data_IF_556525597063
#
_entry.id   IF_556525597063
#
_cell.length_a   1.000
_cell.length_b   1.000
_cell.length_c   1.000
_cell.angle_alpha   90.00
_cell.angle_beta   90.00
_cell.angle_gamma   90.00
#
_symmetry.space_group_name_H-M   'P 1'
#
loop_
_entity.id
_entity.type
_entity.pdbx_description
1 polymer ?
#
# COMPACT_ATOMS: atom_id res chain seq x y z
N UNK A 1 -22.85 -24.15 -12.22
CA UNK A 1 -22.59 -23.61 -13.78
C UNK A 1 -20.80 -23.13 -14.10
N UNK A 2 -20.19 -23.07 -13.22
CA UNK A 2 -18.81 -22.74 -14.17
C UNK A 2 -18.21 -24.32 -14.24
N UNK A 3 -18.78 -26.00 -13.76
CA UNK A 3 -17.57 -26.94 -14.19
C UNK A 3 -16.75 -27.28 -12.87
N UNK A 4 -17.20 -26.55 -12.18
CA UNK A 4 -15.93 -27.69 -11.06
C UNK A 4 -16.87 -28.58 -10.27
N UNK A 5 -16.09 -29.36 -10.14
CA UNK A 5 -16.56 -30.91 -9.38
C UNK A 5 -16.53 -30.09 -8.18
N UNK A 6 -18.00 -30.33 -7.33
CA UNK A 6 -17.82 -29.72 -5.97
C UNK A 6 -17.42 -30.89 -4.88
N UNK A 7 -17.34 -31.81 -5.30
CA UNK A 7 -17.01 -32.74 -4.34
C UNK A 7 -15.17 -32.75 -3.75
N UNK A 8 -14.82 -33.00 -5.01
CA UNK A 8 -13.30 -32.51 -4.98
C UNK A 8 -12.13 -31.64 -4.97
N UNK A 9 -12.88 -30.35 -5.97
CA UNK A 9 -11.63 -29.32 -5.98
C UNK A 9 -12.84 -28.44 -5.46
N UNK A 10 -14.11 -28.25 -4.60
CA UNK A 10 -14.79 -26.92 -4.58
C UNK A 10 -14.63 -26.45 -2.85
N UNK A 11 -13.69 -26.02 -2.16
CA UNK A 11 -13.17 -25.59 -0.60
C UNK A 11 -13.88 -24.19 -0.44
N UNK A 12 -15.19 -24.80 0.69
CA UNK A 12 -15.98 -23.68 1.01
C UNK A 12 -15.72 -23.43 1.94
N UNK A 13 -15.77 -21.65 2.21
CA UNK A 13 -15.87 -20.98 3.06
C UNK A 13 -17.39 -19.97 3.35
N UNK A 14 -17.75 -19.51 4.65
CA UNK A 14 -19.00 -18.73 4.57
C UNK A 14 -19.21 -17.48 4.54
N UNK A 15 -20.50 -16.86 4.70
CA UNK A 15 -20.63 -15.57 4.65
C UNK A 15 -20.48 -14.64 5.24
N UNK A 16 -20.64 -15.48 6.80
CA UNK A 16 -19.96 -14.89 8.31
C UNK A 16 -18.20 -14.29 8.15
N UNK A 17 -17.49 -15.06 6.92
CA UNK A 17 -16.41 -14.57 6.82
C UNK A 17 -15.97 -13.49 6.10
N UNK A 18 -16.08 -11.97 6.29
CA UNK A 18 -15.64 -11.30 5.69
C UNK A 18 -14.39 -11.38 4.60
N UNK A 19 -14.02 -10.76 3.54
CA UNK A 19 -13.13 -11.18 2.36
C UNK A 19 -11.57 -10.93 2.93
N UNK A 20 -12.04 -9.34 3.74
CA UNK A 20 -10.25 -8.94 4.54
C UNK A 20 -10.25 -9.71 5.68
N UNK A 21 -10.93 -10.20 6.48
CA UNK A 21 -10.93 -11.55 7.60
C UNK A 21 -10.42 -12.75 6.95
N UNK A 22 -10.63 -13.55 5.68
CA UNK A 22 -10.60 -14.65 5.34
C UNK A 22 -9.58 -15.41 4.98
N UNK A 23 -7.78 -15.01 5.28
CA UNK A 23 -6.86 -16.18 5.43
C UNK A 23 -6.60 -17.13 5.92
N UNK A 24 -7.90 -17.03 7.21
CA UNK A 24 -7.51 -18.32 7.92
C UNK A 24 -8.75 -19.47 7.53
N UNK A 25 -9.49 -18.87 6.74
CA UNK A 25 -10.39 -19.94 5.91
C UNK A 25 -10.28 -20.37 4.68
N UNK A 26 -10.37 -21.10 3.67
CA UNK A 26 -10.54 -21.91 2.44
C UNK A 26 -9.59 -20.78 1.52
N UNK A 27 -10.08 -19.62 1.61
CA UNK A 27 -9.16 -18.81 1.10
C UNK A 27 -7.95 -18.38 0.89
N UNK A 28 -7.11 -18.75 2.65
CA UNK A 28 -5.65 -19.19 2.16
C UNK A 28 -5.34 -20.03 2.63
N UNK A 29 -6.35 -21.08 3.62
CA UNK A 29 -5.49 -22.44 3.46
C UNK A 29 -5.46 -23.68 2.25
N UNK A 30 -5.94 -23.05 1.09
CA UNK A 30 -6.13 -23.82 -0.15
C UNK A 30 -4.48 -23.26 -0.57
N UNK A 31 -4.24 -22.29 -1.32
CA UNK A 31 -3.03 -21.75 -1.79
C UNK A 31 -1.83 -21.72 -1.11
N UNK A 32 -1.98 -21.60 0.20
CA UNK A 32 -1.00 -21.90 1.34
C UNK A 32 0.05 -23.36 1.48
N UNK A 33 -1.52 -24.19 2.22
CA UNK A 33 -1.13 -25.70 1.83
C UNK A 33 -0.74 -26.15 0.43
N UNK A 34 -1.07 -25.53 -0.43
CA UNK A 34 -0.94 -26.31 -1.75
C UNK A 34 0.89 -26.21 -2.11
N UNK A 35 1.66 -24.44 -1.16
CA UNK A 35 3.27 -24.38 -1.51
C UNK A 35 3.48 -24.69 -0.55
N UNK A 36 3.35 -24.67 0.77
CA UNK A 36 4.15 -24.83 2.30
C UNK A 36 3.89 -26.08 2.91
N UNK A 37 2.74 -26.84 2.61
CA UNK A 37 2.24 -27.98 3.14
C UNK A 37 1.09 -27.69 4.20
N UNK A 38 0.07 -28.63 4.55
CA UNK A 38 -0.86 -28.45 5.57
C UNK A 38 -0.42 -28.00 6.79
N UNK A 39 0.90 -29.03 7.20
CA UNK A 39 1.36 -28.64 8.59
C UNK A 39 1.64 -27.88 8.74
N UNK A 40 2.17 -26.71 7.97
CA UNK A 40 2.88 -25.40 8.21
C UNK A 40 1.86 -24.38 8.58
N UNK A 41 0.43 -24.64 7.37
CA UNK A 41 -0.41 -23.30 7.45
C UNK A 41 -1.42 -23.92 8.83
N UNK A 42 -1.47 -25.03 9.34
CA UNK A 42 -1.93 -25.51 11.11
C UNK A 42 -0.92 -24.36 12.20
N UNK A 43 0.29 -24.57 11.99
CA UNK A 43 1.18 -23.86 12.94
C UNK A 43 0.49 -22.15 12.59
N UNK A 44 0.34 -22.01 11.62
CA UNK A 44 -0.26 -20.30 11.34
C UNK A 44 -1.55 -20.12 11.42
N UNK A 45 -2.66 -21.39 11.66
CA UNK A 45 -3.79 -21.09 12.41
C UNK A 45 -3.63 -21.24 13.94
N UNK A 46 -2.94 -21.89 14.56
CA UNK A 46 -2.30 -21.73 15.82
C UNK A 46 -2.04 -20.39 16.63
N UNK A 47 -1.19 -19.66 15.73
CA UNK A 47 -0.41 -18.68 15.75
C UNK A 47 -1.31 -16.96 16.30
N UNK A 48 -2.54 -17.46 15.22
CA UNK A 48 -3.58 -16.66 14.91
C UNK A 48 -4.28 -16.79 16.38
N UNK A 49 -4.40 -18.51 16.62
CA UNK A 49 -5.58 -18.90 17.24
C UNK A 49 -5.38 -18.02 18.59
N UNK A 50 -3.66 -17.89 18.85
CA UNK A 50 -3.24 -17.68 20.07
C UNK A 50 -3.44 -16.20 20.70
N UNK A 51 -3.57 -15.60 19.61
CA UNK A 51 -3.99 -13.86 19.61
C UNK A 51 -5.74 -14.05 19.78
N UNK A 52 -6.26 -15.19 19.03
CA UNK A 52 -7.97 -14.71 19.69
C UNK A 52 -7.96 -14.99 21.25
N UNK A 53 -7.74 -16.24 21.77
CA UNK A 53 -7.61 -16.28 22.94
C UNK A 53 -7.02 -15.12 23.98
N UNK A 54 -6.03 -14.89 23.48
CA UNK A 54 -5.12 -13.76 24.21
C UNK A 54 -6.60 -12.66 24.04
N UNK A 55 -7.03 -12.09 23.06
CA UNK A 55 -8.00 -11.12 22.87
C UNK A 55 -9.60 -11.21 23.61
N UNK A 56 -9.95 -12.84 23.89
CA UNK A 56 -10.95 -12.87 24.86
C UNK A 56 -10.66 -13.28 26.54
N UNK A 57 -9.58 -13.81 26.83
CA UNK A 57 -9.38 -14.10 28.10
C UNK A 57 -8.39 -12.81 28.63
N UNK A 58 -7.47 -11.87 28.31
CA UNK A 58 -7.06 -11.14 28.73
C UNK A 58 -7.53 -9.51 29.31
N UNK A 59 -7.49 -9.20 30.58
CA UNK A 59 -7.80 -7.87 31.41
C UNK A 59 -7.63 -6.84 30.24
N UNK A 60 -8.67 -5.70 29.84
CA UNK A 60 -7.92 -4.91 28.98
C UNK A 60 -7.20 -4.21 28.57
N UNK A 61 -6.76 -3.89 30.12
CA UNK A 61 -5.46 -3.17 30.76
C UNK A 61 -4.07 -4.13 30.11
N UNK A 62 -4.20 -5.21 29.78
CA UNK A 62 -3.22 -6.14 29.61
C UNK A 62 -3.70 -6.89 28.29
N UNK A 63 -4.65 -6.05 27.39
CA UNK A 63 -5.23 -6.92 25.91
C UNK A 63 -4.33 -5.99 24.86
N UNK A 64 -3.57 -6.83 23.95
CA UNK A 64 -2.37 -6.00 23.53
C UNK A 64 -3.31 -5.49 22.27
N UNK A 65 -4.47 -6.27 21.30
CA UNK A 65 -5.44 -5.86 20.70
C UNK A 65 -6.13 -4.45 20.86
N UNK A 66 -6.51 -4.83 22.20
CA UNK A 66 -7.21 -3.32 23.05
C UNK A 66 -6.16 -2.06 22.86
N UNK A 67 -5.16 -2.44 23.78
CA UNK A 67 -4.41 -1.02 23.81
C UNK A 67 -3.70 -0.47 22.48
N UNK A 68 -3.59 -1.60 21.42
CA UNK A 68 -2.86 -0.89 19.92
C UNK A 68 -4.51 -0.27 19.55
N UNK A 69 -5.71 -0.88 19.47
CA UNK A 69 -7.05 -0.17 19.16
C UNK A 69 -7.06 1.23 19.80
N UNK A 70 -7.20 1.51 20.91
CA UNK A 70 -6.84 2.90 21.70
C UNK A 70 -6.00 3.71 21.60
N UNK A 71 -4.52 2.92 20.81
CA UNK A 71 -3.84 3.86 20.55
C UNK A 71 -4.33 4.39 19.58
N UNK A 72 -4.76 4.08 18.36
CA UNK A 72 -4.93 4.03 16.93
C UNK A 72 -6.17 5.40 17.12
N UNK A 73 -7.34 5.13 17.91
CA UNK A 73 -8.28 5.90 18.28
C UNK A 73 -7.61 7.23 19.07
N UNK A 74 -6.80 7.00 19.78
CA UNK A 74 -6.29 8.35 20.83
C UNK A 74 -5.66 9.18 20.06
N UNK A 75 -4.99 8.78 18.80
CA UNK A 75 -4.16 9.48 17.70
C UNK A 75 -4.39 9.91 16.94
N UNK A 76 -5.95 9.47 16.34
CA UNK A 76 -6.85 9.97 15.27
C UNK A 76 -7.58 11.07 15.97
N UNK A 77 -8.54 10.46 17.13
CA UNK A 77 -9.70 10.98 17.23
C UNK A 77 -9.45 12.68 18.54
N UNK A 78 -8.11 12.40 19.27
CA UNK A 78 -7.78 13.37 19.93
C UNK A 78 -6.45 13.84 19.28
N UNK A 79 -5.60 13.88 18.80
CA UNK A 79 -4.68 14.19 18.19
C UNK A 79 -4.54 14.73 16.82
N UNK A 80 -5.44 13.80 16.13
CA UNK A 80 -5.89 14.48 14.89
C UNK A 80 -4.58 13.99 13.60
N UNK A 81 -4.28 13.09 14.04
CA UNK A 81 -3.45 12.09 13.19
C UNK A 81 -4.07 11.32 12.19
N UNK A 82 -4.41 11.47 11.17
CA UNK A 82 -5.30 11.03 9.86
C UNK A 82 -4.55 9.77 9.27
N UNK A 83 -3.57 9.23 9.49
CA UNK A 83 -2.42 8.43 8.85
C UNK A 83 -1.66 7.98 9.88
N UNK A 84 -1.69 6.73 9.57
CA UNK A 84 -0.77 5.53 10.42
C UNK A 84 0.38 5.17 9.29
N UNK A 85 2.01 4.27 9.88
CA UNK A 85 2.63 3.59 8.89
C UNK A 85 2.52 2.60 9.86
N UNK A 86 3.01 1.28 8.72
CA UNK A 86 3.79 -0.11 9.03
C UNK A 86 4.57 -0.42 8.62
N UNK A 87 5.70 -0.79 9.47
CA UNK A 87 6.77 -0.61 9.13
C UNK A 87 7.83 -2.00 9.62
N UNK A 88 7.69 -2.59 8.88
CA UNK A 88 7.89 -4.04 9.36
C UNK A 88 9.60 -4.26 8.87
N UNK A 89 10.37 -3.93 9.60
CA UNK A 89 11.54 -4.33 9.74
C UNK A 89 12.35 -5.81 9.27
N UNK A 90 11.55 -6.31 8.52
CA UNK A 90 11.67 -7.54 7.36
C UNK A 90 10.98 -7.51 6.39
N UNK A 91 12.08 -7.92 5.22
CA UNK A 91 11.78 -7.86 3.96
C UNK A 91 10.51 -8.93 3.26
N UNK A 92 10.50 -10.16 4.25
CA UNK A 92 9.55 -10.99 4.28
C UNK A 92 8.26 -10.85 4.29
N UNK A 93 8.20 -9.50 4.97
CA UNK A 93 6.17 -9.24 5.00
C UNK A 93 6.44 -7.85 4.11
N UNK A 94 6.99 -7.56 3.24
CA UNK A 94 6.78 -6.78 2.33
C UNK A 94 5.47 -5.93 1.82
N UNK A 95 4.35 -7.56 1.73
CA UNK A 95 2.90 -7.52 1.57
C UNK A 95 2.31 -7.37 2.73
N UNK A 96 2.86 -6.79 3.82
CA UNK A 96 2.01 -6.59 5.18
C UNK A 96 1.37 -5.59 5.33
N UNK A 97 2.19 -4.80 4.57
CA UNK A 97 1.03 -2.94 4.93
C UNK A 97 -0.15 -2.83 3.87
N UNK A 98 0.31 -3.95 2.95
CA UNK A 98 -0.88 -3.44 1.56
C UNK A 98 -2.50 -4.56 2.06
N UNK A 99 -1.82 -5.68 2.90
CA UNK A 99 -3.06 -6.24 3.37
C UNK A 99 -3.52 -5.43 4.32
N UNK A 100 -2.85 -4.98 5.57
CA UNK A 100 -3.32 -3.99 6.76
C UNK A 100 -4.18 -3.15 5.60
N UNK A 101 -3.66 -2.29 5.04
CA UNK A 101 -4.31 -1.60 4.07
C UNK A 101 -6.32 -1.37 3.86
N UNK A 102 -5.85 -2.70 3.60
CA UNK A 102 -7.26 -3.19 3.14
C UNK A 102 -8.28 -3.25 4.20
N UNK A 103 -7.72 -4.35 4.85
CA UNK A 103 -8.00 -4.72 6.41
C UNK A 103 -8.99 -3.79 7.36
N UNK A 104 -7.71 -2.36 7.50
CA UNK A 104 -8.30 -1.35 8.23
C UNK A 104 -9.07 -0.33 7.44
N UNK A 105 -8.91 0.17 6.51
CA UNK A 105 -9.64 1.22 5.76
C UNK A 105 -10.45 0.83 5.13
N UNK A 106 -11.16 -0.48 4.63
CA UNK A 106 -12.15 -0.80 3.91
C UNK A 106 -13.19 -1.19 5.42
N UNK A 107 -12.36 -1.52 6.17
CA UNK A 107 -13.41 -1.77 7.86
C UNK A 107 -14.02 -0.16 8.32
N UNK A 108 -12.59 0.43 8.77
CA UNK A 108 -13.31 1.42 9.27
C UNK A 108 -13.23 2.96 8.56
N UNK A 109 -13.11 2.80 7.40
CA UNK A 109 -12.95 4.02 6.26
C UNK A 109 -14.59 4.26 6.12
N UNK A 110 -15.78 4.67 7.21
CA UNK A 110 -17.19 4.88 7.34
C UNK A 110 -17.60 6.14 7.99
N UNK A 111 -18.88 6.65 7.24
CA UNK A 111 -19.63 7.64 7.73
C UNK A 111 -20.72 8.07 8.43
N UNK A 112 -21.14 6.71 8.81
CA UNK A 112 -22.53 6.11 9.53
C UNK A 112 -21.84 5.28 10.65
N UNK A 113 -22.80 5.42 11.62
CA UNK A 113 -22.35 4.55 12.98
C UNK A 113 -23.68 3.22 13.04
N UNK A 114 -23.40 2.46 13.65
CA UNK A 114 -24.33 1.00 13.62
C UNK A 114 -25.59 1.42 13.65
N UNK A 115 -25.53 2.67 14.03
CA UNK A 115 -27.15 2.75 14.11
C UNK A 115 -28.06 3.95 13.35
N UNK A 116 -27.21 4.04 12.38
CA UNK A 116 -27.52 4.94 11.36
C UNK A 116 -27.62 6.71 11.28
N UNK A 117 -26.31 7.15 12.15
CA UNK A 117 -26.37 8.38 12.01
C UNK A 117 -24.90 8.74 11.50
N UNK A 118 -25.22 9.53 11.29
CA UNK A 118 -24.00 10.23 10.31
C UNK A 118 -22.65 10.71 11.48
N UNK A 119 -21.86 9.97 11.03
CA UNK A 119 -20.42 10.69 11.88
C UNK A 119 -19.63 12.13 11.46
N UNK A 120 -19.39 12.37 13.25
CA UNK A 120 -18.69 14.16 13.17
C UNK A 120 -17.61 14.23 13.38
N UNK A 121 -17.08 12.82 13.99
CA UNK A 121 -15.53 12.94 14.45
C UNK A 121 -14.89 11.99 13.52
N UNK A 122 -13.38 12.16 13.16
CA UNK A 122 -12.38 11.43 12.05
C UNK A 122 -12.60 10.11 12.92
N UNK A 123 -13.03 8.86 11.58
CA UNK A 123 -12.75 7.52 11.62
C UNK A 123 -12.27 6.97 10.80
N UNK A 124 -11.14 5.89 10.93
CA UNK A 124 -10.24 4.98 9.79
C UNK A 124 -9.12 6.23 9.18
N UNK A 125 -7.86 5.45 9.43
CA UNK A 125 -7.10 5.99 9.21
C UNK A 125 -6.39 5.52 8.03
N UNK A 126 -5.89 6.46 7.12
CA UNK A 126 -5.15 6.37 6.13
C UNK A 126 -4.33 5.28 6.28
N UNK A 127 -4.16 4.38 5.82
CA UNK A 127 -2.64 2.92 6.16
C UNK A 127 -1.87 3.36 4.94
N UNK A 128 -0.44 3.01 5.29
CA UNK A 128 0.83 2.74 4.10
C UNK A 128 2.04 2.47 5.30
N UNK A 129 2.82 2.24 4.32
CA UNK A 129 4.11 1.60 5.07
C UNK A 129 5.07 0.43 3.48
N UNK A 130 6.41 0.92 4.09
CA UNK A 130 6.87 -0.60 3.10
C UNK A 130 7.86 -0.78 4.74
N UNK A 131 8.77 -2.08 4.01
CA UNK A 131 9.92 -2.84 5.32
C UNK A 131 11.04 -1.44 5.05
N UNK A 132 11.39 -1.86 6.45
CA UNK A 132 12.72 -1.21 6.85
C UNK A 132 13.65 -1.76 6.44
N UNK A 133 14.78 -1.27 5.44
CA UNK A 133 15.49 -0.15 6.17
C UNK A 133 14.82 0.60 4.64
N UNK A 134 14.01 0.09 3.54
CA UNK A 134 13.79 0.70 2.14
C UNK A 134 12.59 2.17 2.50
N UNK A 135 12.19 2.11 3.51
CA UNK A 135 10.88 3.16 4.20
C UNK A 135 11.63 4.27 4.35
N UNK A 136 12.96 4.07 5.19
CA UNK A 136 14.03 5.24 5.52
C UNK A 136 14.25 5.89 4.43
N UNK A 137 15.00 5.59 3.29
CA UNK A 137 15.18 5.77 2.18
C UNK A 137 13.95 6.75 1.02
N UNK A 138 12.44 6.69 1.42
CA UNK A 138 12.05 6.79 0.67
C UNK A 138 10.94 8.49 1.52
N UNK A 139 10.32 7.49 2.99
CA UNK A 139 9.12 8.90 3.25
C UNK A 139 9.89 9.33 4.73
N UNK A 140 10.85 8.91 5.14
CA UNK A 140 10.84 9.33 6.83
C UNK A 140 11.33 10.62 6.80
N UNK A 141 11.59 11.39 5.68
CA UNK A 141 11.59 13.03 5.64
C UNK A 141 10.42 13.71 6.55
N UNK A 142 9.66 13.04 5.61
CA UNK A 142 8.07 13.20 5.99
C UNK A 142 8.02 12.40 7.36
N UNK A 143 7.95 11.38 7.70
CA UNK A 143 8.27 11.46 9.07
C UNK A 143 8.63 11.78 10.16
N UNK A 144 9.85 12.36 9.89
CA UNK A 144 10.56 13.22 11.34
C UNK A 144 10.08 15.02 11.19
N UNK A 145 10.48 15.19 10.07
CA UNK A 145 10.13 16.98 9.74
C UNK A 145 8.95 17.35 8.92
N UNK A 146 7.88 16.74 8.31
CA UNK A 146 7.03 16.76 8.01
C UNK A 146 5.76 16.44 9.17
N UNK A 147 4.03 16.27 8.61
CA UNK A 147 3.23 15.90 9.37
C UNK A 147 3.61 14.65 10.20
N UNK A 148 3.19 14.86 11.11
CA UNK A 148 2.89 13.58 12.21
C UNK A 148 2.06 12.90 11.87
N UNK A 149 3.30 11.11 11.75
CA UNK A 149 2.61 10.04 11.64
C UNK A 149 2.97 9.13 12.79
N UNK A 150 1.95 8.39 13.29
CA UNK A 150 2.01 7.42 14.21
C UNK A 150 2.73 6.10 13.39
N UNK A 151 3.41 5.19 14.13
CA UNK A 151 4.66 4.42 13.32
C UNK A 151 4.26 3.48 14.09
N UNK A 152 3.68 2.21 13.55
CA UNK A 152 3.83 0.77 14.07
C UNK A 152 5.26 -0.24 13.61
N UNK A 153 6.54 0.22 14.61
CA UNK A 153 7.26 -0.78 14.13
C UNK A 153 7.19 -2.23 14.11
N UNK A 154 7.69 -3.17 13.59
CA UNK A 154 7.75 -4.48 13.76
C UNK A 154 9.31 -5.55 13.54
N UNK A 155 9.88 -5.42 14.55
CA UNK A 155 11.10 -6.60 14.15
C UNK A 155 11.07 -8.08 14.44
N UNK A 156 12.44 -8.58 14.68
CA UNK A 156 12.00 -9.74 14.93
C UNK A 156 13.92 -10.11 15.54
N UNK A 157 14.14 -10.83 16.77
CA UNK A 157 15.32 -11.09 17.18
C UNK A 157 16.02 -11.97 16.15
N UNK A 158 15.79 -12.67 15.42
CA UNK A 158 16.04 -13.89 14.49
C UNK A 158 16.13 -13.39 13.03
N UNK A 159 16.91 -13.47 12.48
CA UNK A 159 16.17 -13.23 10.61
C UNK A 159 16.13 -15.04 10.62
N UNK A 160 15.39 -14.84 9.74
CA UNK A 160 15.13 -16.34 8.43
C UNK A 160 16.53 -17.10 7.78
N UNK A 161 17.16 -15.47 7.52
CA UNK A 161 18.21 -15.73 6.73
C UNK A 161 19.60 -14.78 6.71
N UNK A 162 20.35 -15.06 7.61
CA UNK A 162 21.26 -14.40 8.71
C UNK A 162 22.45 -14.07 7.79
N UNK A 163 23.00 -13.26 7.63
CA UNK A 163 24.56 -13.13 6.67
C UNK A 163 25.30 -12.39 7.32
N UNK A 164 26.48 -13.39 8.21
CA UNK A 164 27.95 -12.83 8.58
C UNK A 164 29.13 -13.14 7.98
N UNK A 165 29.73 -12.06 7.32
CA UNK A 165 30.97 -12.11 6.22
C UNK A 165 32.08 -11.64 7.32
N UNK A 166 33.34 -12.67 6.60
CA UNK A 166 34.45 -12.48 7.32
C UNK A 166 35.03 -11.33 7.17
N UNK A 167 35.72 -10.66 8.45
CA UNK A 167 35.98 -9.37 8.57
C UNK A 167 35.03 -8.18 9.52
N UNK A 168 33.72 -8.54 8.67
CA UNK A 168 32.71 -7.78 9.85
C UNK A 168 32.19 -7.84 10.97
N UNK A 169 32.12 -6.63 11.45
CA UNK A 169 32.11 -6.62 13.28
C UNK A 169 30.38 -6.97 12.91
N UNK A 170 29.37 -6.96 12.66
CA UNK A 170 28.05 -6.85 12.72
C UNK A 170 27.78 -8.01 12.12
N UNK A 171 26.26 -8.56 12.40
CA UNK A 171 25.68 -9.16 11.27
C UNK A 171 24.83 -8.67 10.21
N UNK A 172 24.30 -8.90 9.25
CA UNK A 172 23.70 -8.27 8.32
C UNK A 172 22.12 -8.02 8.92
N UNK A 173 22.06 -8.67 10.14
CA UNK A 173 19.97 -8.68 10.64
C UNK A 173 20.79 -7.54 11.93
N UNK A 174 21.59 -7.63 12.65
CA UNK A 174 22.48 -6.48 13.43
C UNK A 174 21.81 -5.54 13.06
N UNK A 175 22.62 -5.07 11.79
CA UNK A 175 22.48 -4.04 10.97
C UNK A 175 21.22 -3.10 10.73
N UNK A 176 20.53 -4.26 10.58
CA UNK A 176 18.94 -3.98 10.09
C UNK A 176 18.51 -3.53 11.56
N UNK A 177 18.79 -4.08 12.28
CA UNK A 177 17.63 -4.21 13.88
C UNK A 177 18.48 -2.66 14.78
N UNK A 178 19.85 -2.64 14.23
CA UNK A 178 20.16 -0.95 14.73
C UNK A 178 19.39 0.44 14.40
N UNK A 179 18.84 0.11 13.09
CA UNK A 179 17.81 0.63 12.65
C UNK A 179 16.57 0.95 12.93
N UNK A 180 16.10 -0.32 13.45
CA UNK A 180 14.71 -0.38 14.22
C UNK A 180 14.42 0.12 15.20
N UNK A 181 15.94 -0.05 16.27
CA UNK A 181 15.89 0.51 17.39
C UNK A 181 16.01 2.58 17.38
N UNK A 182 17.34 2.80 16.59
CA UNK A 182 17.14 4.28 16.42
C UNK A 182 16.18 4.87 15.74
N UNK A 183 15.22 4.55 15.32
CA UNK A 183 14.21 4.70 14.15
C UNK A 183 13.12 5.07 15.42
N UNK A 184 12.46 4.71 16.26
CA UNK A 184 11.64 5.22 17.30
C UNK A 184 12.18 6.21 18.18
N UNK A 185 13.66 6.29 18.94
CA UNK A 185 13.75 6.73 19.74
C UNK A 185 14.20 8.65 19.03
N UNK A 186 14.88 8.41 17.55
CA UNK A 186 14.96 9.62 16.96
C UNK A 186 13.54 10.04 16.36
N UNK A 187 12.36 9.81 16.47
CA UNK A 187 11.04 10.37 16.25
C UNK A 187 10.65 11.00 17.61
N UNK A 188 10.81 10.14 18.48
CA UNK A 188 10.55 10.94 19.98
C UNK A 188 10.79 11.60 20.86
N UNK A 189 12.61 11.82 20.41
CA UNK A 189 13.60 12.61 20.82
C UNK A 189 13.76 13.75 20.25
N UNK A 190 13.84 13.32 18.71
CA UNK A 190 14.10 14.64 17.86
C UNK A 190 15.70 15.24 18.58
N UNK A 191 16.32 16.80 18.18
CA UNK A 191 17.22 17.20 18.34
C UNK A 191 17.00 18.74 18.04
N UNK A 192 17.86 19.12 19.18
CA UNK A 192 17.99 20.23 19.17
C UNK A 192 18.25 21.05 18.81
N UNK A 193 18.09 22.26 18.41
CA UNK A 193 18.81 23.49 18.17
C UNK A 193 20.47 24.15 18.70
N UNK A 194 20.44 23.51 19.66
CA UNK A 194 21.60 23.55 20.46
C UNK A 194 22.55 22.23 20.24
N UNK A 195 21.84 21.31 20.14
CA UNK A 195 22.69 19.99 19.86
C UNK A 195 23.32 19.88 18.47
N UNK A 196 22.08 20.79 17.76
CA UNK A 196 22.97 20.57 16.05
C UNK A 196 23.80 21.78 16.13
N UNK A 197 23.77 22.73 16.62
CA UNK A 197 25.12 24.11 16.75
C UNK A 197 26.38 23.39 17.52
N UNK A 198 26.33 22.40 18.56
CA UNK A 198 27.49 21.71 19.24
C UNK A 198 27.93 20.82 18.22
N UNK A 199 27.46 20.29 16.75
CA UNK A 199 28.04 19.69 16.15
C UNK A 199 29.10 20.74 14.56
N UNK A 200 28.83 21.49 15.03
CA UNK A 200 30.09 22.78 13.93
C UNK A 200 28.52 22.99 12.98
N UNK A 201 27.56 22.57 12.84
CA UNK A 201 26.57 23.38 11.84
C UNK A 201 26.76 25.03 11.79
N UNK A 202 26.58 25.24 10.55
CA UNK A 202 26.50 26.60 10.58
C UNK A 202 25.46 27.13 10.87
N UNK A 203 25.09 28.44 10.94
CA UNK A 203 23.73 29.18 11.67
C UNK A 203 22.75 29.02 10.74
N UNK A 204 22.87 29.58 9.97
CA UNK A 204 22.14 29.43 8.88
C UNK A 204 21.44 27.96 8.27
N UNK A 205 22.44 27.07 8.76
CA UNK A 205 21.73 25.67 8.83
C UNK A 205 20.90 25.00 9.57
N UNK A 206 21.06 25.59 10.47
CA UNK A 206 20.79 25.02 11.81
C UNK A 206 18.98 24.94 11.93
N UNK A 207 18.31 25.40 11.66
CA UNK A 207 17.00 25.42 11.79
C UNK A 207 16.57 24.13 10.48
N UNK A 208 16.87 23.95 9.66
CA UNK A 208 17.01 22.69 8.65
C UNK A 208 17.03 21.62 9.24
N UNK A 209 18.04 21.38 10.54
CA UNK A 209 18.63 20.61 10.99
C UNK A 209 18.31 20.14 12.46
N UNK A 210 16.97 20.77 12.76
CA UNK A 210 16.39 20.35 14.01
C UNK A 210 15.26 19.80 13.59
N UNK A 211 15.37 18.78 14.42
CA UNK A 211 13.93 17.95 14.72
C UNK A 211 13.58 17.80 15.93
N UNK A 212 12.23 18.29 15.68
CA UNK A 212 11.41 18.25 16.78
C UNK A 212 10.62 17.37 18.05
N UNK A 213 11.24 16.20 17.43
CA UNK A 213 10.80 14.89 18.33
C UNK A 213 9.26 15.09 18.51
N UNK A 214 8.86 14.31 19.84
CA UNK A 214 7.33 13.76 19.81
C UNK A 214 5.92 13.79 18.59
N UNK A 215 7.14 12.73 18.07
CA UNK A 215 6.48 11.94 17.36
C UNK A 215 6.02 10.69 17.42
N UNK A 216 4.86 9.75 17.93
CA UNK A 216 4.36 8.39 18.45
C UNK A 216 4.47 7.39 17.41
N UNK A 217 5.31 6.49 18.16
CA UNK A 217 5.86 5.22 17.94
C UNK A 217 5.34 3.88 18.81
N UNK A 218 5.07 2.74 18.33
CA UNK A 218 4.95 1.32 18.58
C UNK A 218 5.93 0.62 18.36
N UNK A 219 6.84 0.24 19.14
CA UNK A 219 7.99 -1.32 18.59
C UNK A 219 6.90 -2.88 19.32
N UNK A 220 7.01 -3.97 18.21
CA UNK A 220 6.93 -4.92 18.20
C UNK A 220 7.99 -6.01 17.82
N UNK A 221 8.21 -6.53 18.86
CA UNK A 221 9.39 -7.07 18.66
C UNK A 221 9.32 -8.40 19.02
N UNK A 222 9.13 -9.38 18.18
CA UNK A 222 9.01 -10.84 18.36
C UNK A 222 10.28 -11.98 18.26
N UNK A 223 10.39 -12.79 18.79
CA UNK A 223 11.33 -14.18 18.31
C UNK A 223 12.01 -14.63 17.46
N UNK A 224 11.07 -14.31 16.32
CA UNK A 224 11.30 -15.09 15.10
C UNK A 224 10.23 -14.91 14.27
N UNK A 225 10.64 -14.32 12.82
CA UNK A 225 9.19 -14.80 11.76
C UNK A 225 8.98 -16.28 11.28
N UNK A 226 8.26 -16.84 12.53
CA UNK A 226 7.51 -18.28 11.80
C UNK A 226 6.10 -18.12 11.43
N UNK A 227 5.74 -19.79 11.02
CA UNK A 227 4.18 -19.09 10.36
C UNK A 227 3.17 -19.09 11.36
N UNK A 228 3.62 -19.69 12.90
CA UNK A 228 2.83 -19.09 13.96
C UNK A 228 3.51 -17.81 14.21
N UNK A 229 4.17 -16.99 14.35
CA UNK A 229 4.30 -15.39 14.71
C UNK A 229 3.52 -14.39 13.25
N UNK A 230 3.25 -14.92 12.33
CA UNK A 230 2.62 -14.46 10.99
C UNK A 230 1.44 -14.87 11.08
N UNK A 231 0.36 -15.97 11.90
CA UNK A 231 -0.75 -16.10 12.24
C UNK A 231 -0.82 -14.92 13.27
N UNK A 232 -0.09 -14.96 14.46
CA UNK A 232 -0.26 -13.75 15.56
C UNK A 232 -0.66 -12.40 15.28
N UNK A 233 0.76 -11.95 13.88
CA UNK A 233 0.80 -10.85 13.34
C UNK A 233 -0.61 -10.45 12.61
N UNK A 234 -0.90 -11.15 11.82
CA UNK A 234 -2.73 -11.59 11.27
C UNK A 234 -3.13 -10.90 12.09
N UNK A 235 -3.83 -11.79 13.10
CA UNK A 235 -4.93 -11.54 14.18
C UNK A 235 -5.00 -10.36 15.29
N UNK A 236 -3.35 -10.00 15.55
CA UNK A 236 -3.33 -8.79 16.16
C UNK A 236 -3.84 -7.54 15.65
N UNK A 237 -3.89 -7.51 14.30
CA UNK A 237 -4.23 -6.52 13.17
C UNK A 237 -5.81 -6.20 13.02
N UNK A 238 -6.37 -7.80 13.00
CA UNK A 238 -7.74 -8.25 12.98
C UNK A 238 -8.48 -7.80 13.80
N UNK A 239 -7.88 -7.88 15.38
CA UNK A 239 -8.68 -7.23 15.92
C UNK A 239 -8.53 -6.07 16.62
N UNK A 240 -7.46 -5.72 16.25
CA UNK A 240 -7.06 -3.69 16.34
C UNK A 240 -7.85 -3.44 15.82
N UNK A 241 -8.27 -3.65 14.74
CA UNK A 241 -8.99 -2.98 13.54
C UNK A 241 -11.18 -3.09 14.04
N UNK A 242 -10.92 -4.36 14.93
CA UNK A 242 -11.98 -4.62 14.97
C UNK A 242 -12.50 -3.13 16.35
N UNK A 243 -11.40 -3.52 17.35
CA UNK A 243 -11.13 -2.32 18.95
C UNK A 243 -11.74 -1.19 18.27
N UNK A 244 -10.98 -0.85 17.19
CA UNK A 244 -11.17 0.59 16.74
C UNK A 244 -13.10 1.22 16.35
N UNK A 245 -13.08 0.01 15.71
CA UNK A 245 -14.53 0.26 14.64
C UNK A 245 -15.93 0.34 16.54
N UNK A 246 -15.13 -0.68 16.96
CA UNK A 246 -16.06 -0.72 18.56
C UNK A 246 -16.42 0.74 18.81
N UNK A 247 -15.35 0.99 19.04
CA UNK A 247 -15.04 2.50 19.74
C UNK A 247 -15.77 3.64 19.25
N UNK A 248 -15.31 3.47 17.78
CA UNK A 248 -15.83 4.52 17.10
C UNK A 248 -17.90 4.25 16.83
N UNK A 249 -17.89 2.93 17.09
CA UNK A 249 -19.40 3.00 16.91
C UNK A 249 -20.38 2.95 15.58
N UNK A 250 -19.18 2.28 15.09
CA UNK A 250 -18.89 1.87 13.44
C UNK A 250 -18.86 0.22 12.74
N UNK A 251 -20.20 -0.03 12.14
CA UNK A 251 -19.65 -1.21 11.34
C UNK A 251 -18.06 -1.54 10.75
N UNK A 252 -17.47 -2.92 11.34
CA UNK A 252 -16.51 -2.75 10.54
C UNK A 252 -16.60 -4.20 9.48
N UNK A 253 -17.08 -4.83 9.30
CA UNK A 253 -17.61 -5.70 8.71
C UNK A 253 -18.71 -5.90 7.49
N UNK A 254 -19.00 -4.63 6.99
CA UNK A 254 -19.68 -4.05 5.57
C UNK A 254 -18.84 -3.56 5.05
N UNK A 255 -19.05 -3.08 3.49
CA UNK A 255 -18.29 -2.16 2.59
C UNK A 255 -19.24 -1.71 1.35
N UNK A 256 -20.31 -1.05 1.87
CA UNK A 256 -21.49 -0.56 1.12
C UNK A 256 -20.88 0.41 -0.07
N UNK A 257 -19.39 1.32 0.07
CA UNK A 257 -19.20 2.31 -0.51
C UNK A 257 -18.18 1.35 -1.82
N UNK A 258 -18.06 0.25 -1.79
CA UNK A 258 -17.56 -0.09 -3.20
C UNK A 258 -18.73 -0.59 -4.17
N UNK A 259 -19.69 -0.52 -4.12
CA UNK A 259 -20.86 -1.16 -4.99
C UNK A 259 -21.27 0.36 -5.74
N UNK A 260 -20.81 1.47 -5.66
CA UNK A 260 -21.62 2.77 -6.63
C UNK A 260 -20.92 2.40 -7.81
N UNK A 261 -18.94 2.39 -8.13
CA UNK A 261 -18.05 1.70 -8.66
C UNK A 261 -18.27 0.65 -9.88
N UNK A 262 -19.09 -0.32 -8.74
CA UNK A 262 -19.35 -1.71 -9.55
C UNK A 262 -20.57 -1.34 -10.48
N UNK A 263 -21.43 -0.85 -10.18
CA UNK A 263 -22.92 -0.07 -11.11
C UNK A 263 -22.07 0.45 -11.76
N UNK A 264 -21.07 1.39 -11.47
CA UNK A 264 -21.14 2.36 -12.93
C UNK A 264 -20.17 1.47 -14.26
N UNK A 265 -19.36 1.19 -13.53
CA UNK A 265 -18.50 -0.06 -14.35
C UNK A 265 -19.01 -0.62 -15.57
N UNK A 266 -20.15 -1.21 -14.54
CA UNK A 266 -20.87 -2.32 -15.78
C UNK A 266 -21.41 -1.01 -17.06
N UNK A 267 -22.08 0.01 -16.47
CA UNK A 267 -22.64 0.86 -17.19
C UNK A 267 -21.57 1.04 -18.31
N UNK A 268 -20.52 1.50 -18.06
CA UNK A 268 -19.54 1.89 -18.87
C UNK A 268 -19.09 0.67 -20.13
N UNK A 269 -19.17 -0.85 -19.43
CA UNK A 269 -19.10 -2.12 -20.17
C UNK A 269 -19.98 -1.90 -21.36
N UNK A 270 -21.11 -1.58 -20.82
CA UNK A 270 -22.24 -1.78 -22.06
C UNK A 270 -22.07 -0.95 -23.04
N UNK A 271 -21.46 0.67 -22.66
CA UNK A 271 -21.54 1.67 -23.69
C UNK A 271 -20.12 0.66 -24.71
N UNK A 272 -19.37 0.33 -23.90
CA UNK A 272 -18.28 0.04 -24.80
C UNK A 272 -18.71 -1.25 -25.41
N UNK A 273 -18.96 -1.61 -25.31
CA UNK A 273 -19.90 -2.97 -25.94
C UNK A 273 -20.62 -2.18 -27.08
N UNK A 274 -21.58 -1.83 -27.10
CA UNK A 274 -22.21 -1.06 -28.40
C UNK A 274 -21.57 -0.21 -29.44
N UNK A 275 -20.57 0.69 -28.55
CA UNK A 275 -19.39 1.30 -29.28
C UNK A 275 -18.60 0.44 -30.07
N UNK A 276 -18.27 -0.66 -29.70
CA UNK A 276 -17.14 -2.13 -30.54
C UNK A 276 -18.19 -2.91 -31.41
N UNK A 277 -19.60 -3.01 -31.17
CA UNK A 277 -20.19 -3.68 -32.53
C UNK A 277 -19.80 -2.83 -34.06
N UNK A 278 -19.45 -3.78 -34.74
CA UNK A 278 -19.13 -3.20 -36.05
C UNK A 278 -20.06 -2.67 -37.08
N UNK A 279 -20.91 -2.19 -36.49
CA UNK A 279 -21.95 -1.20 -37.35
C UNK A 279 -22.16 -0.19 -37.12
N UNK A 280 -21.54 0.44 -36.09
CA UNK A 280 -21.75 1.31 -35.70
C UNK A 280 -20.77 2.48 -35.31
N UNK A 281 -19.77 2.90 -36.65
CA UNK A 281 -18.76 3.42 -36.56
C UNK A 281 -18.60 4.79 -36.25
N UNK A 282 -19.95 5.68 -36.25
CA UNK A 282 -20.31 6.60 -35.70
C UNK A 282 -20.71 7.18 -34.29
N UNK A 283 -20.75 6.02 -33.62
CA UNK A 283 -21.50 5.77 -32.07
C UNK A 283 -20.62 6.84 -31.27
N UNK A 284 -21.12 7.59 -30.67
CA UNK A 284 -21.04 8.76 -29.78
C UNK A 284 -21.32 8.21 -28.51
N UNK A 285 -20.46 7.92 -27.51
CA UNK A 285 -20.89 7.52 -26.08
C UNK A 285 -20.95 8.98 -25.17
N UNK A 286 -22.51 8.82 -25.00
CA UNK A 286 -23.17 9.89 -23.71
C UNK A 286 -23.23 9.40 -22.34
N UNK A 287 -22.53 9.71 -21.77
CA UNK A 287 -22.58 9.53 -20.11
C UNK A 287 -22.99 10.99 -19.57
N UNK A 288 -23.60 11.24 -18.38
CA UNK A 288 -24.06 11.41 -17.66
C UNK A 288 -23.03 12.81 -17.38
N UNK A 289 -21.71 12.56 -17.32
CA UNK A 289 -20.56 13.44 -17.09
C UNK A 289 -20.24 13.50 -18.41
N UNK A 290 -20.02 14.88 -18.88
CA UNK A 290 -19.35 15.30 -20.35
C UNK A 290 -18.06 15.53 -20.49
N UNK A 291 -17.07 14.93 -19.25
CA UNK A 291 -15.80 14.98 -19.28
C UNK A 291 -15.38 13.57 -19.41
N UNK A 292 -16.29 12.28 -18.98
CA UNK A 292 -16.62 10.84 -18.76
C UNK A 292 -16.94 10.55 -20.73
N UNK A 293 -18.01 11.32 -20.80
CA UNK A 293 -18.24 10.97 -22.69
C UNK A 293 -16.84 11.20 -23.74
N UNK A 294 -16.39 12.66 -23.15
CA UNK A 294 -15.15 13.09 -23.67
C UNK A 294 -14.18 11.94 -23.87
N UNK A 295 -14.03 11.31 -22.67
CA UNK A 295 -12.76 10.56 -22.45
C UNK A 295 -13.01 9.10 -23.15
N UNK A 296 -14.14 9.01 -22.76
CA UNK A 296 -14.44 7.32 -23.32
C UNK A 296 -14.47 7.35 -25.00
N UNK A 297 -15.03 8.60 -25.79
CA UNK A 297 -14.88 8.96 -27.45
C UNK A 297 -13.49 8.59 -27.64
N UNK A 298 -12.65 9.59 -27.11
CA UNK A 298 -11.47 9.51 -27.63
C UNK A 298 -10.74 8.21 -26.93
N UNK A 299 -10.48 7.40 -25.78
CA UNK A 299 -10.67 5.93 -26.18
C UNK A 299 -10.61 4.93 -27.00
N UNK A 300 -12.34 5.09 -27.48
CA UNK A 300 -12.94 4.31 -28.21
C UNK A 300 -11.96 4.75 -29.45
N UNK A 301 -12.36 5.96 -30.20
CA UNK A 301 -11.18 6.45 -31.56
C UNK A 301 -10.36 5.82 -31.56
N UNK A 302 -9.50 5.97 -30.59
CA UNK A 302 -7.82 5.87 -30.48
C UNK A 302 -7.53 4.13 -30.04
N UNK A 303 -8.47 2.98 -29.76
CA UNK A 303 -7.94 1.70 -29.73
C UNK A 303 -9.03 1.02 -30.34
N UNK A 304 -9.77 1.42 -31.48
CA UNK A 304 -10.01 0.47 -32.75
C UNK A 304 -9.65 -0.37 -33.11
N UNK A 305 -7.95 0.01 -33.96
CA UNK A 305 -7.38 -0.81 -34.23
C UNK A 305 -6.07 -1.45 -33.42
N UNK A 306 -6.44 -1.60 -31.88
CA UNK A 306 -5.56 -2.21 -30.84
C UNK A 306 -5.95 -4.03 -31.36
N UNK A 307 -4.60 -4.59 -31.58
CA UNK A 307 -5.09 -6.12 -31.77
C UNK A 307 -5.41 -6.65 -30.71
N UNK A 308 -6.38 -6.85 -31.07
CA UNK A 308 -7.31 -8.19 -30.13
C UNK A 308 -7.27 -9.33 -30.84
N UNK A 309 -6.04 -9.77 -30.35
CA UNK A 309 -5.49 -11.10 -30.80
C UNK A 309 -5.51 -11.88 -32.04
N UNK A 310 -4.88 -11.58 -33.06
CA UNK A 310 -4.48 -12.95 -34.29
C UNK A 310 -4.40 -14.09 -33.23
N UNK A 311 -4.99 -14.40 -32.99
CA UNK A 311 -4.78 -16.13 -32.22
C UNK A 311 -4.72 -16.76 -34.31
N UNK A 312 -3.79 -16.77 -34.62
CA UNK A 312 -3.52 -17.52 -35.31
C UNK A 312 -3.25 -19.05 -35.32
N UNK A 313 -4.02 -19.61 -36.27
CA UNK A 313 -5.16 -21.25 -36.53
C UNK A 313 -3.60 -22.36 -36.34
N UNK A 314 -2.23 -21.89 -36.06
CA UNK A 314 -1.39 -23.03 -36.07
C UNK A 314 -0.44 -22.60 -34.73
N UNK A 315 -0.63 -23.55 -34.06
CA UNK A 315 0.13 -23.92 -32.73
C UNK A 315 1.01 -24.33 -32.94
N UNK A 316 1.95 -23.53 -31.58
CA UNK A 316 3.70 -24.28 -32.39
C UNK A 316 4.31 -22.19 -32.16
N UNK A 317 4.28 -22.05 -30.94
CA UNK A 317 4.97 -20.49 -30.81
C UNK A 317 6.51 -21.21 -30.38
N UNK A 318 7.06 -20.80 -31.18
CA UNK A 318 8.73 -20.20 -31.36
C UNK A 318 9.31 -19.04 -30.66
N UNK A 319 9.24 -19.45 -29.82
CA UNK A 319 9.79 -17.71 -28.77
C UNK A 319 11.24 -18.63 -28.71
N UNK A 320 11.80 -17.94 -29.90
CA UNK A 320 13.32 -17.81 -30.25
C UNK A 320 14.50 -16.09 -29.53
N UNK A 321 14.60 -16.89 -28.42
CA UNK A 321 15.67 -15.94 -27.75
C UNK A 321 17.14 -15.66 -28.34
N UNK A 322 17.12 -14.80 -29.60
CA UNK A 322 18.18 -13.98 -29.54
C UNK A 322 19.14 -13.50 -28.40
N UNK A 323 19.99 -14.01 -27.52
CA UNK A 323 20.85 -13.69 -27.22
C UNK A 323 22.52 -14.19 -27.94
N UNK A 324 22.83 -13.13 -28.45
CA UNK A 324 24.17 -13.23 -29.04
C UNK A 324 25.32 -12.89 -27.86
N UNK A 325 25.61 -13.52 -27.38
CA UNK A 325 27.50 -13.51 -26.41
C UNK A 325 28.09 -14.36 -27.98
N UNK A 326 28.99 -12.94 -28.55
CA UNK A 326 30.35 -13.47 -29.26
C UNK A 326 31.71 -12.85 -28.61
N UNK A 327 32.37 -12.76 -27.73
CA UNK A 327 33.80 -12.69 -27.70
C UNK A 327 34.49 -12.81 -28.98
N UNK A 328 35.12 -11.86 -29.15
CA UNK A 328 36.54 -11.67 -29.58
C UNK A 328 37.68 -10.59 -29.90
N UNK A 329 38.14 -9.86 -29.33
CA UNK A 329 39.68 -9.02 -29.52
C UNK A 329 39.97 -8.46 -30.54
N UNK A 330 40.37 -7.28 -30.90
CA UNK A 330 41.31 -6.35 -30.77
C UNK A 330 41.42 -5.72 -31.51
N UNK A 331 42.06 -4.24 -31.23
CA UNK A 331 43.11 -2.85 -32.15
C UNK A 331 42.68 -2.13 -33.04
N UNK A 332 42.56 -1.15 -32.30
CA UNK A 332 43.12 0.40 -32.79
C UNK A 332 42.51 0.86 -34.19
N UNK A 333 42.34 2.18 -34.56
CA UNK A 333 42.75 3.27 -34.85
C UNK A 333 41.68 4.13 -35.19
N UNK A 334 41.80 5.30 -34.97
CA UNK A 334 40.82 6.83 -34.98
C UNK A 334 40.06 7.16 -36.39
N UNK A 335 38.91 7.13 -35.94
CA UNK A 335 38.75 8.84 -36.85
C UNK A 335 37.13 9.37 -36.72
N UNK A 336 37.14 10.66 -36.36
CA UNK A 336 36.05 11.82 -36.47
C UNK A 336 34.37 11.27 -37.60
N UNK A 337 33.80 12.39 -36.89
CA UNK A 337 32.77 12.27 -37.55
C UNK A 337 31.29 11.75 -36.80
N UNK A 338 29.78 12.19 -36.86
CA UNK A 338 29.18 13.11 -36.85
C UNK A 338 27.72 13.29 -35.71
N UNK A 339 27.80 14.30 -34.63
CA UNK A 339 26.92 14.20 -33.59
C UNK A 339 25.71 14.96 -34.34
N UNK A 340 24.61 13.99 -34.66
CA UNK A 340 23.11 14.39 -34.73
C UNK A 340 22.46 14.28 -33.52
N UNK A 341 22.33 15.73 -32.88
CA UNK A 341 21.32 15.84 -31.61
C UNK A 341 19.80 15.01 -31.81
N UNK A 342 19.17 14.35 -31.55
CA UNK A 342 17.87 14.38 -31.07
C UNK A 342 17.04 14.56 -30.29
N UNK A 343 16.77 16.11 -30.25
CA UNK A 343 15.81 16.54 -29.25
C UNK A 343 14.56 16.22 -29.02
N UNK A 344 13.62 15.85 -28.33
CA UNK A 344 12.14 15.38 -28.18
C UNK A 344 11.39 15.97 -29.16
N UNK A 345 9.90 15.84 -29.05
CA UNK A 345 8.75 16.95 -29.95
C UNK A 345 8.88 17.93 -29.32
N UNK A 346 8.98 19.63 -29.12
CA UNK A 346 8.32 20.22 -28.59
C UNK A 346 6.90 20.62 -28.86
N UNK A 347 6.20 19.89 -28.38
CA UNK A 347 4.43 20.27 -28.53
C UNK A 347 3.60 19.54 -27.42
N UNK A 348 3.28 20.29 -26.30
CA UNK A 348 2.24 19.97 -25.36
C UNK A 348 0.84 19.29 -26.67
N UNK A 349 0.70 18.46 -26.95
CA UNK A 349 -0.78 18.29 -27.85
C UNK A 349 -1.64 17.46 -27.29
N UNK A 350 -2.11 17.91 -26.00
CA UNK A 350 -3.11 17.34 -25.41
C UNK A 350 -4.70 17.68 -25.90
N UNK A 351 -4.81 17.60 -26.93
CA UNK A 351 -6.17 17.72 -27.84
C UNK A 351 -7.38 18.43 -27.28
N UNK A 352 -7.92 19.80 -27.90
CA UNK A 352 -8.23 20.84 -27.46
C UNK A 352 -8.56 21.76 -28.56
N UNK A 353 -9.44 21.68 -29.55
CA UNK A 353 -9.85 22.71 -30.41
C UNK A 353 -10.39 23.85 -29.63
N UNK A 354 -9.99 24.82 -29.97
CA UNK A 354 -10.60 26.19 -29.61
C UNK A 354 -11.15 26.80 -28.68
N UNK A 355 -10.89 26.63 -27.44
CA UNK A 355 -10.75 27.91 -26.31
C UNK A 355 -10.17 29.08 -26.60
N UNK A 356 -10.79 30.26 -26.40
CA UNK A 356 -10.34 31.81 -26.75
C UNK A 356 -10.45 31.82 -24.73
N UNK A 357 -8.92 31.78 -23.82
CA UNK A 357 -9.33 32.33 -22.78
C UNK A 357 -9.07 34.12 -22.43
N UNK A 358 -10.60 34.29 -22.01
CA UNK A 358 -10.99 35.91 -21.94
C UNK A 358 -9.72 36.28 -20.75
N UNK A 359 -9.24 37.43 -20.75
CA UNK A 359 -8.45 37.70 -19.72
C UNK A 359 -9.56 38.68 -18.76
N UNK A 360 -9.80 38.10 -16.81
CA UNK A 360 -10.44 38.94 -16.09
C UNK A 360 -9.10 40.07 -15.60
N UNK A 361 -10.05 41.23 -16.03
CA UNK A 361 -9.77 42.39 -15.56
C UNK A 361 -10.27 42.42 -13.88
N UNK A 362 -9.54 43.14 -13.00
CA UNK A 362 -9.81 43.87 -11.73
C UNK A 362 -8.62 44.17 -10.93
N UNK A 363 -8.56 45.45 -11.14
CA UNK A 363 -7.80 46.61 -10.05
C UNK A 363 -7.76 46.34 -8.93
N UNK A 364 -6.98 46.27 -8.01
CA UNK A 364 -6.61 47.31 -6.84
C UNK A 364 -5.51 47.03 -6.07
N UNK A 365 -4.10 48.07 -6.63
CA UNK A 365 -4.27 49.27 -5.97
C UNK A 365 -3.76 48.87 -4.65
N UNK A 366 -2.40 49.09 -4.39
CA UNK A 366 -1.41 49.18 -3.11
C UNK A 366 -1.41 50.86 -2.95
N UNK A 367 -1.87 51.40 -1.80
CA UNK A 367 -0.77 52.84 -1.16
C UNK A 367 -1.60 53.03 -0.17
N UNK A 368 -0.96 52.83 1.37
CA UNK A 368 -0.06 53.46 1.97
C UNK A 368 0.64 52.95 3.01
#
# INVERSE_FOLDING_TARGET
AFGIDLDNYFFRFWDWVGGRYSVCSAAGAVPISLLYGFDLFEKFLKGANSIDKHFIEAPLEKNIPVILGLLGVWNMSFLNYNTRTTLPYAEALLKLPAHIQQLDMESNGKYMTRHGLEIDYPVGEVDFGEPGTNGQHSFFQLLHMGQTVPCDFIGFVQSQHDLCLDGELLSSHDELMANFFAQPDALANGKTAAEVRAEGCAEDLVPHRVFKGNRPSTSLLLPKLTAYATGQLLALYEHRTAVQGFLWDINSFDQWGVELGKKLAMEVKNHLLEARNENNNEHRIETQNPATSRILNYYVDNSRNAPCNELDSSGITSVTRKTHHQHNNNNNNHHHHQHHNHFPPRHNDLGGNEGFLRPSKNEHESKV
#
